data_IF_541252259944
#
_entry.id   IF_541252259944
#
_cell.length_a   1.000
_cell.length_b   1.000
_cell.length_c   1.000
_cell.angle_alpha   90.00
_cell.angle_beta   90.00
_cell.angle_gamma   90.00
#
_symmetry.space_group_name_H-M   'P 1'
#
loop_
_entity.id
_entity.type
_entity.pdbx_description
1 polymer ?
#
# COMPACT_ATOMS: atom_id res chain seq x y z
N UNK A 1 -2.92 10.46 10.85
CA UNK A 1 -1.76 9.50 10.33
C UNK A 1 -1.55 8.74 11.32
N UNK A 2 -0.94 7.44 11.46
CA UNK A 2 -0.52 7.01 12.42
C UNK A 2 0.48 5.97 11.83
N UNK A 3 1.82 6.12 12.07
CA UNK A 3 2.96 4.77 12.01
C UNK A 3 2.53 3.67 12.62
N UNK A 4 2.25 2.53 11.76
CA UNK A 4 1.75 1.12 12.62
C UNK A 4 3.50 0.79 13.64
N UNK A 5 2.93 -0.44 14.20
CA UNK A 5 4.49 -0.64 15.40
C UNK A 5 5.49 -1.03 15.07
N UNK A 6 5.29 -1.97 14.13
CA UNK A 6 6.03 -3.13 13.43
C UNK A 6 7.33 -2.36 12.37
N UNK A 7 6.65 -0.58 11.64
CA UNK A 7 7.24 0.09 10.06
C UNK A 7 8.31 0.01 10.65
N UNK A 8 9.33 -0.10 9.73
CA UNK A 8 10.50 0.54 9.66
C UNK A 8 10.66 1.50 8.38
N UNK A 9 9.89 1.86 7.72
CA UNK A 9 9.88 2.35 6.58
C UNK A 9 9.84 3.82 6.63
N UNK A 10 10.86 4.63 5.81
CA UNK A 10 11.28 6.03 6.27
C UNK A 10 9.93 6.98 5.96
N UNK A 11 8.67 6.77 7.19
CA UNK A 11 8.10 7.92 5.93
C UNK A 11 6.96 8.35 7.55
N UNK A 12 6.64 9.70 7.76
CA UNK A 12 6.21 10.43 8.67
C UNK A 12 4.78 10.91 8.66
N UNK A 13 4.24 11.25 9.47
CA UNK A 13 3.25 12.52 9.22
C UNK A 13 3.54 13.67 8.81
N UNK A 14 2.98 14.22 7.55
CA UNK A 14 3.48 15.35 7.22
C UNK A 14 1.64 16.49 6.77
N UNK A 15 2.16 17.33 7.25
CA UNK A 15 1.36 18.16 6.89
C UNK A 15 0.84 18.50 5.00
N UNK A 16 -0.05 19.12 4.40
CA UNK A 16 0.00 19.82 3.15
C UNK A 16 0.81 19.86 2.20
N UNK A 17 1.40 21.14 2.80
CA UNK A 17 2.47 22.20 2.61
C UNK A 17 3.88 21.19 2.20
N UNK A 18 3.79 20.35 3.47
CA UNK A 18 5.45 19.35 2.93
C UNK A 18 4.73 18.33 1.86
N UNK A 19 3.66 17.69 1.56
CA UNK A 19 3.15 17.20 0.82
C UNK A 19 3.72 17.55 -0.90
N UNK A 20 3.08 18.17 -0.68
CA UNK A 20 2.73 19.41 -2.19
C UNK A 20 4.58 19.73 -2.45
N UNK A 21 5.15 20.11 -1.48
CA UNK A 21 6.19 20.19 -1.60
C UNK A 21 7.38 18.85 -1.94
N UNK A 22 7.01 18.12 -1.05
CA UNK A 22 8.10 17.17 -2.04
C UNK A 22 7.63 15.93 -3.23
N UNK A 23 6.13 16.63 -3.49
CA UNK A 23 5.72 15.68 -4.85
C UNK A 23 6.50 16.62 -6.02
N UNK A 24 6.96 17.80 -5.77
CA UNK A 24 7.31 19.18 -6.57
C UNK A 24 8.81 18.36 -6.52
N UNK A 25 9.30 18.01 -5.84
CA UNK A 25 10.76 17.73 -5.94
C UNK A 25 10.43 16.46 -6.30
N UNK A 26 10.12 15.24 -6.40
CA UNK A 26 9.86 14.10 -6.61
C UNK A 26 9.51 14.60 -8.52
N UNK A 27 8.71 15.28 -8.74
CA UNK A 27 8.70 15.34 -10.29
C UNK A 27 10.32 16.03 -10.87
N UNK A 28 10.62 17.43 -9.95
CA UNK A 28 11.99 17.77 -10.91
C UNK A 28 12.85 16.72 -10.39
N UNK A 29 13.21 15.74 -10.04
CA UNK A 29 13.99 14.55 -9.66
C UNK A 29 14.05 13.67 -11.31
N UNK A 30 12.25 13.10 -11.54
CA UNK A 30 12.04 12.16 -12.43
C UNK A 30 12.20 13.52 -13.52
N UNK A 31 12.36 13.90 -13.82
CA UNK A 31 12.24 15.18 -15.30
C UNK A 31 13.95 15.29 -15.48
N UNK A 32 15.05 15.30 -14.52
CA UNK A 32 16.47 15.68 -14.05
C UNK A 32 17.07 14.27 -14.62
N UNK A 33 16.54 13.11 -14.20
CA UNK A 33 16.98 11.33 -14.28
C UNK A 33 17.60 11.19 -15.63
N UNK A 34 18.65 10.80 -16.06
CA UNK A 34 19.10 10.55 -16.96
C UNK A 34 19.39 8.43 -16.73
N UNK A 35 18.75 8.04 -15.55
CA UNK A 35 18.78 6.33 -15.46
C UNK A 35 18.11 6.00 -16.62
N UNK A 36 18.18 4.90 -17.06
CA UNK A 36 17.06 4.15 -18.18
C UNK A 36 16.34 4.67 -19.48
N UNK A 37 16.68 5.73 -19.49
CA UNK A 37 15.95 6.66 -20.99
C UNK A 37 16.05 5.91 -22.06
N UNK A 38 17.25 4.82 -22.40
CA UNK A 38 17.18 3.63 -23.27
C UNK A 38 16.37 2.92 -23.16
N UNK A 39 15.67 2.47 -22.09
CA UNK A 39 14.87 1.34 -22.01
C UNK A 39 13.37 1.41 -22.32
N UNK A 40 12.90 0.39 -22.06
CA UNK A 40 11.41 0.18 -21.65
C UNK A 40 10.91 -0.09 -20.75
N UNK A 41 10.14 0.89 -19.82
CA UNK A 41 9.25 0.94 -18.60
C UNK A 41 8.00 -0.42 -18.69
N UNK A 42 8.35 -1.39 -18.26
CA UNK A 42 7.28 -2.71 -18.27
C UNK A 42 6.61 -2.47 -16.90
N UNK A 43 7.15 -1.72 -16.28
CA UNK A 43 6.26 -2.05 -14.79
C UNK A 43 6.25 -0.57 -13.76
N UNK A 44 5.49 0.05 -13.40
CA UNK A 44 5.59 1.16 -12.42
C UNK A 44 4.82 0.86 -10.95
N UNK A 45 5.80 0.74 -10.10
CA UNK A 45 5.60 0.91 -8.61
C UNK A 45 5.21 1.90 -7.58
N UNK A 46 3.92 2.68 -6.78
CA UNK A 46 3.94 3.39 -6.25
C UNK A 46 3.99 3.13 -4.71
N UNK A 47 5.16 3.12 -3.99
CA UNK A 47 4.67 2.54 -2.73
C UNK A 47 5.44 3.40 -1.74
N UNK A 48 6.14 3.04 -0.64
CA UNK A 48 6.57 3.82 0.74
C UNK A 48 5.74 3.88 1.62
N UNK A 49 5.44 5.22 2.11
CA UNK A 49 4.44 5.34 3.40
C UNK A 49 3.14 5.12 3.10
N UNK A 50 2.58 5.49 2.25
CA UNK A 50 1.11 5.13 1.94
C UNK A 50 0.90 6.66 1.34
N UNK A 51 0.99 5.86 -0.48
CA UNK A 51 0.75 6.68 -1.37
C UNK A 51 -0.62 7.16 -1.48
N UNK A 52 -1.83 6.45 -1.42
CA UNK A 52 -3.37 6.60 -1.32
C UNK A 52 -3.69 7.60 -0.03
N UNK A 53 -2.54 8.01 1.01
CA UNK A 53 -3.28 9.27 1.47
C UNK A 53 -2.75 10.26 1.45
N UNK A 54 -2.28 10.52 0.25
CA UNK A 54 -2.22 12.01 -0.49
C UNK A 54 -3.38 12.11 -1.35
N UNK A 55 -3.27 13.41 -2.06
CA UNK A 55 -4.35 13.76 -2.94
C UNK A 55 -4.16 13.14 -3.92
N UNK A 56 -4.81 12.83 -4.95
CA UNK A 56 -5.25 11.19 -5.88
C UNK A 56 -4.52 12.20 -7.43
N UNK A 57 -4.81 13.47 -7.34
CA UNK A 57 -4.35 14.15 -8.32
C UNK A 57 -2.80 14.29 -8.17
N UNK A 58 -2.14 14.42 -7.10
CA UNK A 58 -0.41 14.08 -7.03
C UNK A 58 -0.16 13.04 -7.38
N UNK A 59 -0.45 11.79 -7.54
CA UNK A 59 -0.37 11.14 -7.70
C UNK A 59 -0.42 10.98 -9.56
N UNK A 60 -1.62 11.67 -9.75
CA UNK A 60 -1.40 11.34 -11.58
C UNK A 60 -0.35 12.41 -12.52
N UNK A 61 -0.28 13.84 -11.73
CA UNK A 61 0.75 14.27 -12.10
C UNK A 61 2.28 13.94 -11.40
N UNK A 62 2.61 13.09 -10.97
CA UNK A 62 4.01 12.31 -10.87
C UNK A 62 3.46 10.90 -11.79
N UNK A 63 2.87 10.71 -12.18
CA UNK A 63 2.28 9.57 -13.26
C UNK A 63 2.75 10.27 -14.57
N UNK A 64 1.96 11.59 -15.33
CA UNK A 64 2.46 12.08 -16.21
C UNK A 64 4.16 12.55 -16.19
N UNK A 65 4.62 13.13 -15.24
CA UNK A 65 6.08 13.20 -15.51
C UNK A 65 6.58 12.06 -15.75
N UNK A 66 6.65 10.73 -15.61
CA UNK A 66 7.35 9.54 -15.63
C UNK A 66 7.17 9.01 -17.03
N UNK A 67 5.14 9.33 -17.15
CA UNK A 67 5.24 9.22 -18.90
C UNK A 67 5.89 10.41 -20.02
N UNK A 68 6.10 11.52 -19.18
CA UNK A 68 7.05 12.48 -20.53
C UNK A 68 8.47 12.06 -20.34
N UNK A 69 9.00 11.64 -19.50
CA UNK A 69 10.58 11.19 -18.91
C UNK A 69 10.68 9.65 -20.00
N UNK A 70 10.00 9.01 -19.47
CA UNK A 70 10.65 7.36 -19.65
C UNK A 70 9.49 6.82 -21.17
N UNK A 71 9.90 6.00 -21.36
CA UNK A 71 8.89 5.51 -22.67
C UNK A 71 8.34 4.27 -21.77
N UNK A 72 6.75 4.18 -21.58
CA UNK A 72 6.16 3.40 -21.02
C UNK A 72 5.63 2.62 -21.69
N UNK A 73 5.66 1.08 -21.59
CA UNK A 73 5.17 0.32 -22.20
C UNK A 73 3.48 0.60 -22.15
N UNK A 74 2.91 0.49 -23.31
CA UNK A 74 1.05 0.60 -23.44
C UNK A 74 0.77 -0.84 -21.96
N UNK A 75 1.40 -1.34 -22.40
CA UNK A 75 0.70 -2.78 -21.43
C UNK A 75 1.55 -2.70 -19.93
N UNK A 76 2.36 -1.90 -19.65
CA UNK A 76 2.97 -1.81 -18.24
C UNK A 76 1.74 -1.91 -17.30
N UNK A 77 2.22 -2.72 -16.08
CA UNK A 77 1.84 -2.51 -14.98
C UNK A 77 2.23 -1.21 -13.97
N UNK A 78 1.35 -0.76 -13.60
CA UNK A 78 0.88 0.38 -13.02
C UNK A 78 0.35 0.09 -11.29
N UNK A 79 1.15 0.02 -10.35
CA UNK A 79 0.79 0.09 -8.67
C UNK A 79 0.65 0.93 -8.31
N UNK A 80 -0.25 0.77 -6.89
CA UNK A 80 -0.14 1.75 -6.31
C UNK A 80 -0.63 1.17 -4.65
N UNK A 81 0.33 1.02 -3.66
CA UNK A 81 -0.25 0.88 -2.81
C UNK A 81 -1.45 2.14 -1.72
N UNK A 82 -2.46 0.85 -1.15
CA UNK A 82 -3.38 1.67 -0.61
C UNK A 82 -3.51 0.49 0.78
N UNK A 83 -3.50 1.69 1.66
CA UNK A 83 -4.26 1.44 3.18
C UNK A 83 -5.33 1.24 3.01
N UNK A 84 -6.36 0.19 3.69
CA UNK A 84 -8.08 0.68 3.75
C UNK A 84 -8.35 2.08 4.66
N UNK A 85 -9.82 2.32 4.08
CA UNK A 85 -9.94 3.53 4.30
C UNK A 85 -9.13 5.15 3.91
N UNK A 86 -8.42 4.58 3.08
CA UNK A 86 -7.46 6.06 2.33
C UNK A 86 -8.28 6.08 0.97
N UNK A 87 -8.67 5.07 0.78
CA UNK A 87 -9.21 5.03 -0.70
C UNK A 87 -10.72 5.76 -0.72
N UNK A 88 -11.29 6.50 -1.73
CA UNK A 88 -12.46 7.12 -2.06
C UNK A 88 -12.82 6.82 -3.59
N UNK A 89 -14.11 7.09 -3.51
CA UNK A 89 -14.91 6.43 -5.41
C UNK A 89 -13.87 7.74 -5.97
N UNK A 90 -14.30 9.01 -5.77
CA UNK A 90 -13.32 9.87 -6.65
C UNK A 90 -11.55 9.51 -6.70
N UNK A 91 -11.03 9.13 -6.08
CA UNK A 91 -9.62 8.57 -6.09
C UNK A 91 -9.74 7.35 -6.99
N UNK A 92 -10.05 6.82 -6.64
CA UNK A 92 -9.98 5.05 -7.61
C UNK A 92 -10.41 5.46 -8.77
N UNK A 93 -11.42 6.51 -9.54
CA UNK A 93 -11.69 7.17 -10.84
C UNK A 93 -10.15 7.61 -10.96
N UNK A 94 -9.86 8.88 -10.45
CA UNK A 94 -8.57 9.40 -10.67
C UNK A 94 -7.08 8.57 -10.81
N UNK A 95 -7.13 7.52 -10.22
CA UNK A 95 -6.36 6.57 -10.26
C UNK A 95 -6.30 5.89 -11.45
N UNK A 96 -7.32 5.08 -12.01
CA UNK A 96 -8.04 4.43 -12.64
C UNK A 96 -7.37 5.64 -14.42
N UNK A 97 -8.41 6.81 -14.13
CA UNK A 97 -7.74 7.85 -15.29
C UNK A 97 -6.15 7.87 -15.66
N UNK A 98 -5.23 8.10 -14.69
CA UNK A 98 -4.06 7.80 -14.79
C UNK A 98 -3.35 6.85 -15.33
N UNK A 99 -4.00 5.69 -15.23
CA UNK A 99 -3.58 4.52 -15.85
C UNK A 99 -2.75 3.55 -14.93
N UNK A 100 -3.18 4.00 -13.27
CA UNK A 100 -3.16 2.98 -12.74
C UNK A 100 -3.85 1.69 -13.37
N UNK A 101 -3.50 0.40 -13.14
CA UNK A 101 -4.25 -1.05 -13.11
C UNK A 101 -3.90 -2.29 -12.14
N UNK A 102 -3.20 -1.69 -11.26
CA UNK A 102 -3.22 -2.75 -9.78
C UNK A 102 -3.42 -1.71 -8.91
N UNK A 103 -4.13 -2.52 -7.70
CA UNK A 103 -3.80 -2.05 -6.42
C UNK A 103 -3.38 -3.19 -5.54
N UNK A 104 -2.46 -3.09 -4.47
CA UNK A 104 -2.29 -3.54 -3.66
C UNK A 104 -2.28 -3.16 -2.55
N UNK A 105 -3.11 -3.80 -1.43
CA UNK A 105 -3.86 -3.35 -0.12
C UNK A 105 -2.91 -3.87 0.93
N UNK A 106 -2.80 -2.93 1.75
CA UNK A 106 -2.18 -3.62 3.09
C UNK A 106 -3.18 -3.93 3.96
N UNK A 107 -3.82 -5.34 4.16
CA UNK A 107 -4.47 -5.38 4.85
C UNK A 107 -4.46 -6.35 6.48
N UNK A 108 -2.99 -6.98 6.02
CA UNK A 108 -2.58 -7.91 7.17
C UNK A 108 -2.86 -8.53 7.67
N UNK A 109 -4.53 -8.54 8.25
CA UNK A 109 -5.07 -9.68 9.01
C UNK A 109 -6.49 -9.48 8.68
N UNK A 110 -6.98 -10.66 8.70
CA UNK A 110 -9.15 -10.21 8.61
C UNK A 110 -9.14 -10.71 10.15
N UNK A 111 -8.52 -10.37 10.95
CA UNK A 111 -8.82 -10.74 12.22
C UNK A 111 -8.64 -9.11 12.70
N UNK A 112 -9.84 -8.40 13.41
CA UNK A 112 -9.22 -6.84 13.58
C UNK A 112 -8.70 -6.92 15.56
N UNK A 113 -8.73 -8.11 16.10
CA UNK A 113 -7.22 -7.91 17.23
C UNK A 113 -5.91 -8.06 16.99
N UNK A 114 -5.55 -8.92 15.57
CA UNK A 114 -4.51 -8.26 15.21
C UNK A 114 -4.29 -7.29 14.40
N UNK A 115 -5.15 -6.88 14.11
CA UNK A 115 -5.06 -5.11 13.25
C UNK A 115 -4.70 -4.62 14.03
N UNK A 116 -5.44 -4.35 15.51
CA UNK A 116 -4.98 -3.50 16.55
C UNK A 116 -3.92 -4.01 17.27
N UNK A 117 -3.43 -4.98 17.82
CA UNK A 117 -1.99 -5.46 18.15
C UNK A 117 -0.86 -4.95 17.11
N UNK A 118 -0.90 -5.10 15.98
CA UNK A 118 -0.48 -4.37 14.72
C UNK A 118 -0.03 -2.53 14.83
N UNK A 119 -1.16 -1.90 15.64
CA UNK A 119 -1.15 -0.48 15.53
C UNK A 119 -1.99 -0.47 14.50
N UNK A 120 -2.60 -1.19 13.26
CA UNK A 120 -3.52 -0.42 12.14
C UNK A 120 -5.00 -0.08 13.02
N UNK A 121 -4.94 1.18 11.99
CA UNK A 121 -6.47 1.73 12.39
C UNK A 121 -7.71 1.44 11.72
N UNK A 122 -7.32 0.76 10.64
CA UNK A 122 -8.52 -0.17 9.81
C UNK A 122 -9.45 -1.29 10.35
N UNK A 123 -9.97 -1.42 10.40
CA UNK A 123 -10.91 -2.88 10.01
C UNK A 123 -11.05 -3.80 9.26
N UNK A 124 -11.37 -5.25 9.43
CA UNK A 124 -11.74 -5.80 8.04
C UNK A 124 -12.42 -5.32 7.35
N UNK A 125 -13.78 -4.93 7.93
CA UNK A 125 -14.84 -4.40 7.46
C UNK A 125 -14.41 -3.06 6.65
N UNK A 126 -13.43 -2.40 7.12
CA UNK A 126 -13.71 -1.02 6.10
C UNK A 126 -12.44 -1.64 5.45
N UNK A 127 -11.80 -2.90 5.08
CA UNK A 127 -11.20 -3.22 4.05
C UNK A 127 -12.21 -4.06 2.80
N UNK A 128 -12.92 -4.46 3.25
CA UNK A 128 -14.31 -4.38 2.60
C UNK A 128 -15.15 -3.98 1.62
N UNK A 129 -14.96 -2.51 2.29
CA UNK A 129 -15.26 -1.45 1.69
C UNK A 129 -14.69 -0.45 0.66
N UNK A 130 -13.18 -0.47 1.30
CA UNK A 130 -12.53 -0.57 0.24
C UNK A 130 -12.09 -1.20 -1.19
N UNK A 131 -12.43 -2.63 -0.91
CA UNK A 131 -11.71 -3.28 -2.06
C UNK A 131 -13.54 -3.55 -3.18
N UNK A 132 -14.34 -2.71 -2.46
CA UNK A 132 -15.54 -3.02 -3.28
C UNK A 132 -15.54 -1.34 -4.25
N UNK A 133 -14.79 -0.50 -3.46
CA UNK A 133 -14.43 0.98 -4.07
C UNK A 133 -13.66 0.59 -5.18
N UNK A 134 -12.45 -0.39 -5.61
CA UNK A 134 -11.47 -0.54 -6.06
C UNK A 134 -12.53 -1.46 -7.18
N UNK A 135 -13.27 -2.43 -7.21
CA UNK A 135 -13.98 -3.06 -7.74
C UNK A 135 -14.84 -2.17 -8.36
N UNK A 136 -15.41 -1.17 -8.41
CA UNK A 136 -16.83 -0.70 -8.59
C UNK A 136 -15.86 0.46 -9.59
N UNK A 137 -14.97 0.79 -9.52
CA UNK A 137 -14.00 1.58 -10.57
C UNK A 137 -13.34 0.73 -11.35
N UNK A 138 -13.19 -0.23 -11.36
CA UNK A 138 -13.01 -0.95 -12.78
C UNK A 138 -11.78 -1.52 -12.39
N UNK A 139 -11.08 -1.96 -11.14
CA UNK A 139 -9.79 -2.72 -10.90
C UNK A 139 -10.20 -3.79 -11.11
N UNK A 140 -8.95 -4.62 -11.75
CA UNK A 140 -9.04 -6.23 -11.79
C UNK A 140 -8.13 -6.87 -11.54
N UNK A 141 -7.32 -6.39 -11.19
CA UNK A 141 -5.51 -6.66 -10.54
C UNK A 141 -5.72 -5.77 -9.05
N UNK A 142 -5.81 -6.90 -7.93
CA UNK A 142 -5.75 -6.99 -7.02
C UNK A 142 -5.30 -7.48 -6.17
N UNK A 143 -3.97 -6.81 -5.63
CA UNK A 143 -3.37 -7.79 -4.22
C UNK A 143 -3.62 -7.67 -3.00
N UNK A 144 -3.39 -8.28 -2.25
CA UNK A 144 -3.37 -8.10 -0.59
C UNK A 144 -2.76 -8.52 -0.02
N UNK A 145 -1.63 -7.98 1.12
CA UNK A 145 -1.17 -8.18 1.53
C UNK A 145 -1.29 -8.84 2.80
N UNK A 146 -0.95 -10.03 3.20
CA UNK A 146 -1.52 -10.08 4.95
C UNK A 146 -0.01 -10.70 5.63
N UNK A 147 -0.08 -10.75 6.86
CA UNK A 147 1.27 -10.85 7.83
C UNK A 147 0.91 -12.10 8.61
N UNK A 148 2.39 -12.95 9.03
CA UNK A 148 1.90 -14.18 9.48
C UNK A 148 2.74 -13.87 10.84
N UNK A 149 3.00 -14.87 11.22
CA UNK A 149 4.16 -15.04 12.87
C UNK A 149 4.00 -13.58 13.65
N UNK A 150 2.61 -13.44 13.37
CA UNK A 150 2.39 -12.39 14.48
C UNK A 150 1.68 -12.99 16.14
N UNK A 151 2.42 -11.92 17.29
CA UNK A 151 2.20 -12.49 18.52
C UNK A 151 1.23 -13.00 19.06
N UNK A 152 0.90 -14.23 19.75
CA UNK A 152 -0.08 -14.97 20.00
C UNK A 152 -0.87 -15.49 18.95
N UNK A 153 -0.13 -15.63 17.41
CA UNK A 153 -0.78 -16.19 16.13
C UNK A 153 -1.00 -17.64 16.24
N UNK A 154 -1.61 -18.30 16.10
CA UNK A 154 -1.41 -19.74 16.08
C UNK A 154 -2.26 -19.83 14.61
N UNK A 155 -0.86 -21.75 14.06
CA UNK A 155 -1.27 -21.99 12.29
C UNK A 155 -3.18 -22.17 12.19
N UNK A 156 -4.34 -22.46 13.40
CA UNK A 156 -5.59 -22.52 12.89
C UNK A 156 -5.95 -21.12 13.14
N UNK A 157 -5.67 -20.07 13.51
CA UNK A 157 -5.87 -18.65 13.52
C UNK A 157 -5.58 -18.05 12.50
N UNK A 158 -4.17 -18.21 11.64
CA UNK A 158 -3.97 -17.98 10.47
C UNK A 158 -4.47 -18.76 9.44
N UNK A 159 -4.40 -19.92 9.49
CA UNK A 159 -5.76 -20.56 8.71
C UNK A 159 -6.88 -20.21 8.27
N UNK A 160 -7.52 -19.38 9.46
CA UNK A 160 -8.79 -19.00 9.12
C UNK A 160 -8.56 -17.48 8.54
N UNK A 161 -7.51 -16.53 9.04
CA UNK A 161 -7.15 -15.16 8.32
C UNK A 161 -7.14 -15.36 6.60
N UNK A 162 -6.18 -17.02 5.69
CA UNK A 162 -6.24 -17.27 5.02
C UNK A 162 -7.45 -17.66 4.09
N UNK A 163 -8.37 -18.60 4.71
CA UNK A 163 -9.48 -19.02 4.19
C UNK A 163 -10.57 -17.75 3.92
N UNK A 164 -10.47 -16.77 4.88
CA UNK A 164 -11.32 -15.69 4.36
C UNK A 164 -10.78 -14.84 3.58
N UNK A 165 -9.35 -14.45 3.41
CA UNK A 165 -8.47 -13.65 2.42
C UNK A 165 -8.86 -14.45 1.43
N UNK A 166 -8.50 -15.85 0.88
CA UNK A 166 -9.14 -16.27 -0.10
C UNK A 166 -10.38 -15.90 -1.18
N UNK A 167 -11.50 -15.85 0.01
CA UNK A 167 -13.10 -15.75 -0.03
C UNK A 167 -13.48 -14.71 -0.80
N UNK A 168 -12.11 -13.76 -0.67
CA UNK A 168 -12.44 -12.30 -1.35
C UNK A 168 -12.57 -11.99 -2.54
N UNK A 169 -11.82 -13.31 -3.54
CA UNK A 169 -11.82 -13.55 -4.32
C UNK A 169 -10.62 -12.35 -5.43
N UNK A 170 -9.68 -11.66 -4.77
CA UNK A 170 -8.45 -11.20 -5.21
C UNK A 170 -7.41 -11.63 -6.10
N UNK A 171 -6.99 -11.10 -7.33
CA UNK A 171 -6.16 -11.59 -8.33
C UNK A 171 -4.55 -12.21 -7.35
N UNK A 172 -4.30 -11.37 -6.23
CA UNK A 172 -2.91 -11.78 -5.59
C UNK A 172 -3.29 -11.71 -4.16
N UNK A 173 -2.39 -12.48 -3.76
CA UNK A 173 -2.42 -12.58 -1.80
C UNK A 173 -0.85 -12.59 -2.16
N UNK A 174 -0.09 -11.57 -1.41
CA UNK A 174 1.16 -11.76 -0.52
C UNK A 174 1.56 -12.15 0.57
N UNK A 175 2.18 -12.85 1.60
CA UNK A 175 2.31 -13.17 2.96
C UNK A 175 3.49 -13.03 3.00
N UNK A 176 3.97 -12.43 4.41
CA UNK A 176 5.45 -12.06 4.80
C UNK A 176 5.27 -12.35 6.21
N UNK A 177 6.46 -12.99 6.83
CA UNK A 177 6.42 -12.97 8.22
C UNK A 177 6.66 -11.80 8.83
N UNK A 178 6.36 -11.27 10.34
CA UNK A 178 6.58 -10.32 10.91
C UNK A 178 7.78 -10.42 10.77
N UNK A 179 8.72 -9.52 10.58
CA UNK A 179 9.98 -9.07 10.89
C UNK A 179 10.28 -7.65 12.11
N UNK A 180 10.96 -7.93 13.52
CA UNK A 180 10.84 -7.21 14.15
C UNK A 180 12.37 -6.35 14.39
N UNK A 181 12.06 -5.38 13.51
CA UNK A 181 13.30 -4.52 13.30
C UNK A 181 13.72 -3.27 13.92
N UNK A 182 14.71 -3.51 14.46
CA UNK A 182 15.24 -2.47 15.67
C UNK A 182 14.92 -0.73 15.35
N UNK A 183 14.49 -0.14 16.01
CA UNK A 183 14.02 1.07 16.07
C UNK A 183 12.94 1.16 15.81
N UNK A 184 11.89 -0.09 15.99
CA UNK A 184 10.14 0.16 15.50
C UNK A 184 9.72 0.07 17.38
N UNK A 185 8.71 0.80 17.26
CA UNK A 185 7.77 0.80 18.55
C UNK A 185 7.64 -0.74 18.98
N UNK A 186 7.51 -2.18 18.11
CA UNK A 186 7.09 -3.31 18.19
C UNK A 186 8.68 -3.73 18.58
N UNK A 187 9.43 -3.64 18.53
CA UNK A 187 11.15 -3.87 19.07
C UNK A 187 11.55 -3.23 20.52
N UNK A 188 11.05 -1.95 20.75
CA UNK A 188 11.13 -1.60 22.29
C UNK A 188 9.88 -2.15 23.17
N UNK A 189 9.05 -2.40 23.00
CA UNK A 189 8.27 -3.65 23.52
C UNK A 189 8.19 -4.53 22.95
N UNK A 190 9.07 -5.31 22.61
CA UNK A 190 8.95 -6.87 22.26
C UNK A 190 8.87 -7.78 23.34
N UNK A 191 9.14 -7.85 24.96
CA UNK A 191 9.36 -7.72 26.01
C UNK A 191 7.33 -8.22 26.48
N UNK A 192 6.25 -7.11 26.23
CA UNK A 192 5.38 -7.02 26.11
C UNK A 192 4.02 -7.90 25.32
N UNK A 193 4.62 -8.84 24.31
CA UNK A 193 4.00 -9.44 22.94
C UNK A 193 4.80 -11.16 23.55
N UNK A 194 3.74 -12.05 23.56
CA UNK A 194 3.99 -13.22 24.12
C UNK A 194 4.43 -13.71 22.45
N UNK A 195 5.36 -14.83 22.87
CA UNK A 195 5.16 -16.14 21.97
C UNK A 195 5.74 -15.21 20.14
N UNK A 196 6.92 -14.08 20.33
CA UNK A 196 7.51 -13.91 19.29
C UNK A 196 8.88 -14.72 19.26
#
# INVERSE_FOLDING_TARGET
>A
MQKCIYCDFLSAPADDKTKSSYVKALINEIALSEAGLDKNVTSIFIGGGTPSAINAEYIKDILEAVKQRYRVDGNAEITIECNPGTINSEKAYIYREAGINRISFGLQSTDDKELRMLGRIHTFEQFKNSLAIARNAGFTNINIDLMSALPGQTIESFTRVLKEAVSLNTEHISVYSLIIEEGTRLYDNIDNYPDI
#
